data_IF_977403900248
#
_entry.id   IF_977403900248
#
_cell.length_a   1.000
_cell.length_b   1.000
_cell.length_c   1.000
_cell.angle_alpha   90.00
_cell.angle_beta   90.00
_cell.angle_gamma   90.00
#
_symmetry.space_group_name_H-M   'P 1'
#
loop_
_entity.id
_entity.type
_entity.pdbx_description
1 polymer ?
#
# COMPACT_ATOMS: atom_id res chain seq x y z
N UNK A 1 -2.47 25.59 27.95
CA UNK A 1 -1.81 24.44 27.73
C UNK A 1 -1.94 23.81 26.22
N UNK A 2 -0.88 23.18 25.66
CA UNK A 2 -0.66 23.37 24.10
C UNK A 2 -0.76 21.48 24.28
N UNK A 3 -1.62 21.28 23.44
CA UNK A 3 -1.59 19.59 23.28
C UNK A 3 -0.91 19.32 22.11
N UNK A 4 -0.32 18.56 21.86
CA UNK A 4 0.78 18.16 21.00
C UNK A 4 0.25 16.85 20.54
N UNK A 5 -0.68 16.61 19.17
CA UNK A 5 -1.54 15.70 18.24
C UNK A 5 -0.14 15.07 17.65
N UNK A 6 0.32 14.08 18.06
CA UNK A 6 1.42 13.20 16.88
C UNK A 6 -0.02 12.53 16.24
N UNK A 7 0.17 13.03 15.15
CA UNK A 7 0.00 11.74 13.84
C UNK A 7 0.34 10.74 13.91
N UNK A 8 -0.46 10.04 14.48
CA UNK A 8 0.16 8.24 14.29
C UNK A 8 -0.86 7.75 13.54
N UNK A 9 0.04 7.41 12.27
CA UNK A 9 -0.65 7.15 11.07
C UNK A 9 -0.24 5.12 11.11
N UNK A 10 -1.28 4.46 10.52
CA UNK A 10 -0.98 2.94 10.57
C UNK A 10 -0.43 3.42 9.12
N UNK A 11 0.35 2.22 8.48
CA UNK A 11 1.01 2.08 7.81
C UNK A 11 1.18 0.30 7.30
N UNK A 12 1.35 0.15 6.00
CA UNK A 12 1.40 -1.09 5.48
C UNK A 12 1.85 -0.68 4.46
N UNK A 13 2.64 -2.01 4.05
CA UNK A 13 3.67 -2.20 3.01
C UNK A 13 3.16 -3.42 1.87
N UNK A 14 2.81 -3.35 0.45
CA UNK A 14 1.84 -4.50 0.26
C UNK A 14 2.93 -4.73 -1.09
N UNK A 15 3.27 -6.13 -1.00
CA UNK A 15 4.55 -6.77 -1.96
C UNK A 15 3.01 -7.15 -3.05
N UNK A 16 3.40 -7.15 -4.27
CA UNK A 16 2.47 -6.62 -5.73
C UNK A 16 3.22 -7.96 -6.48
N UNK A 17 2.76 -9.04 -7.19
CA UNK A 17 3.40 -9.78 -8.31
C UNK A 17 1.71 -9.54 -9.30
N UNK A 18 2.33 -9.05 -10.33
CA UNK A 18 1.77 -9.01 -11.52
C UNK A 18 1.67 -9.52 -13.05
N UNK A 19 0.88 -10.14 -13.94
CA UNK A 19 0.87 -9.92 -15.28
C UNK A 19 1.98 -9.39 -15.68
N UNK A 20 2.19 -10.29 -16.40
CA UNK A 20 4.02 -9.76 -17.46
C UNK A 20 3.29 -8.36 -18.67
N UNK A 21 3.62 -7.55 -17.92
CA UNK A 21 4.06 -5.88 -18.88
C UNK A 21 3.16 -5.21 -18.54
N UNK A 22 2.33 -5.24 -17.23
CA UNK A 22 1.07 -4.88 -16.71
C UNK A 22 1.71 -3.98 -15.45
N UNK A 23 2.43 -3.61 -14.90
CA UNK A 23 3.37 -3.25 -13.85
C UNK A 23 3.08 -1.69 -13.99
N UNK A 24 3.45 -1.18 -15.37
CA UNK A 24 3.35 0.30 -15.40
C UNK A 24 1.38 0.44 -14.79
N UNK A 25 0.73 -0.04 -15.37
CA UNK A 25 -0.71 0.28 -15.22
C UNK A 25 -0.96 0.13 -13.91
N UNK A 26 -0.81 -0.94 -13.09
CA UNK A 26 -0.92 -0.98 -11.85
C UNK A 26 0.05 -0.01 -10.99
N UNK A 27 0.73 0.42 -11.49
CA UNK A 27 1.05 1.49 -10.55
C UNK A 27 1.10 3.02 -10.87
N UNK A 28 0.05 2.88 -11.86
CA UNK A 28 -0.47 4.22 -12.33
C UNK A 28 -1.86 4.32 -11.61
N UNK A 29 -2.54 2.72 -11.52
CA UNK A 29 -3.73 2.83 -10.72
C UNK A 29 -3.41 3.13 -9.05
N UNK A 30 -2.41 2.32 -8.89
CA UNK A 30 -2.10 2.73 -7.34
C UNK A 30 -1.65 4.71 -6.99
N UNK A 31 -1.26 5.16 -7.33
CA UNK A 31 -1.10 6.44 -7.67
C UNK A 31 -2.16 7.25 -7.24
N UNK A 32 -3.35 6.89 -8.03
CA UNK A 32 -4.73 7.58 -8.00
C UNK A 32 -5.36 7.19 -6.40
N UNK A 33 -4.77 5.99 -5.27
CA UNK A 33 -5.18 6.16 -4.16
C UNK A 33 -4.76 7.20 -3.37
N UNK A 34 -5.24 7.77 -2.92
CA UNK A 34 -5.04 9.06 -1.73
C UNK A 34 -4.08 7.98 -0.51
N UNK A 35 -4.58 6.89 -0.46
CA UNK A 35 -3.79 6.32 0.75
C UNK A 35 -2.04 5.65 0.71
N UNK A 36 -2.34 5.43 -0.94
CA UNK A 36 -0.85 5.25 -0.97
C UNK A 36 0.17 6.60 -1.31
N UNK A 37 1.44 5.79 -0.60
CA UNK A 37 2.29 7.35 -0.06
C UNK A 37 3.58 7.03 -1.28
N UNK A 38 3.59 5.62 -1.50
CA UNK A 38 4.73 5.19 -2.47
C UNK A 38 4.51 4.11 -3.27
N UNK A 39 5.56 4.05 -4.33
CA UNK A 39 4.79 3.37 -5.23
C UNK A 39 6.02 2.57 -5.98
N UNK A 40 6.46 2.06 -6.01
CA UNK A 40 7.97 1.77 -6.91
C UNK A 40 7.63 0.08 -7.61
N UNK A 41 8.25 -0.19 -8.60
CA UNK A 41 8.85 -1.04 -9.27
C UNK A 41 9.83 -1.59 -8.51
N UNK A 42 9.66 -3.08 -8.76
CA UNK A 42 11.06 -3.65 -8.05
C UNK A 42 11.46 -4.97 -8.71
N UNK A 43 12.68 -5.64 -8.73
CA UNK A 43 13.32 -6.63 -9.32
C UNK A 43 13.59 -7.58 -8.54
N UNK A 44 12.68 -8.85 -8.49
CA UNK A 44 13.11 -9.98 -7.79
C UNK A 44 12.11 -10.97 -7.62
N UNK A 45 11.44 -11.39 -5.79
CA UNK A 45 10.59 -12.03 -5.48
C UNK A 45 9.25 -11.11 -6.09
N UNK A 46 9.00 -10.07 -5.72
CA UNK A 46 7.94 -9.41 -5.88
C UNK A 46 8.41 -8.33 -7.82
N UNK A 47 7.13 -7.70 -7.66
CA UNK A 47 7.11 -6.80 -9.20
C UNK A 47 6.89 -5.72 -8.64
N UNK A 48 6.30 -5.20 -7.62
CA UNK A 48 5.57 -3.77 -7.36
C UNK A 48 6.00 -4.04 -5.86
N UNK A 49 6.32 -2.70 -4.93
CA UNK A 49 6.20 -2.57 -3.82
C UNK A 49 4.95 -1.10 -3.68
N UNK A 50 4.36 -1.46 -2.54
CA UNK A 50 3.42 -0.12 -2.28
C UNK A 50 3.78 0.24 -0.83
N UNK A 51 3.75 1.32 -0.65
CA UNK A 51 3.47 2.30 1.04
C UNK A 51 2.38 2.49 1.38
N UNK A 52 1.60 2.32 1.67
CA UNK A 52 0.06 3.02 2.24
C UNK A 52 -0.33 3.19 3.48
N UNK A 53 -0.69 4.31 3.65
CA UNK A 53 -0.73 5.03 5.15
C UNK A 53 -2.22 5.79 5.60
N UNK A 54 -2.82 5.62 6.42
CA UNK A 54 -3.96 6.02 6.78
C UNK A 54 -4.11 6.43 8.20
N UNK A 55 -4.99 7.08 9.26
CA UNK A 55 -4.97 7.19 10.34
C UNK A 55 -5.49 6.42 11.30
N UNK A 56 -6.65 5.77 10.62
CA UNK A 56 -7.31 4.45 11.30
C UNK A 56 -6.92 3.39 10.40
N UNK A 57 -6.40 2.24 10.96
CA UNK A 57 -5.88 1.17 10.99
C UNK A 57 -6.94 0.35 10.15
N UNK A 58 -8.37 0.22 10.71
CA UNK A 58 -9.46 -0.77 10.06
C UNK A 58 -9.28 0.16 8.55
N UNK A 59 -9.45 1.32 7.81
CA UNK A 59 -9.79 1.60 7.34
C UNK A 59 -8.42 1.34 6.55
N UNK A 60 -6.96 1.31 6.54
CA UNK A 60 -6.17 0.93 6.00
C UNK A 60 -6.65 0.05 5.46
N UNK A 61 -7.18 -1.38 6.20
CA UNK A 61 -7.31 -2.95 5.67
C UNK A 61 -8.89 -2.50 4.76
N UNK A 62 -9.68 -2.10 4.97
CA UNK A 62 -10.26 -1.70 3.94
C UNK A 62 -9.61 -1.66 2.49
N UNK A 63 -9.01 -0.47 2.16
CA UNK A 63 -8.52 -0.12 1.18
C UNK A 63 -7.57 -0.97 0.79
N UNK A 64 -7.12 -2.05 1.90
CA UNK A 64 -6.18 -3.02 0.68
C UNK A 64 -7.26 -3.89 -0.26
N UNK A 65 -8.01 -4.27 1.05
CA UNK A 65 -8.97 -5.55 0.62
C UNK A 65 -9.86 -4.80 -0.64
N UNK A 66 -10.31 -3.86 -0.53
CA UNK A 66 -11.62 -3.53 -1.76
C UNK A 66 -10.84 -2.57 -2.25
N UNK A 67 -10.06 -1.90 -2.38
CA UNK A 67 -9.39 -1.01 -3.41
C UNK A 67 -8.10 -1.92 -4.05
N UNK A 68 -6.94 -1.94 -3.64
CA UNK A 68 -5.60 -2.57 -4.08
C UNK A 68 -5.94 -3.83 -4.76
N UNK A 69 -6.45 -4.93 -3.62
CA UNK A 69 -6.58 -6.16 -4.56
C UNK A 69 -7.39 -6.29 -5.84
N UNK A 70 -8.25 -5.19 -5.67
CA UNK A 70 -9.18 -5.60 -7.07
C UNK A 70 -8.54 -4.82 -8.08
N UNK A 71 -7.79 -4.33 -8.14
CA UNK A 71 -6.76 -3.69 -9.02
C UNK A 71 -6.51 -5.02 -10.23
N UNK A 72 -6.65 -4.87 -11.97
CA UNK A 72 -6.85 -5.74 -12.98
C UNK A 72 -5.27 -6.13 -12.67
N UNK A 73 -4.95 -6.79 -13.35
CA UNK A 73 -4.16 -7.57 -13.64
C UNK A 73 -2.56 -7.86 -12.39
N UNK A 74 -3.44 -7.84 -10.87
CA UNK A 74 -2.81 -8.21 -10.09
C UNK A 74 -2.65 -9.70 -9.70
N UNK A 75 -1.71 -10.55 -9.53
CA UNK A 75 -2.02 -12.19 -9.56
C UNK A 75 -1.58 -12.59 -7.85
N UNK A 76 -0.98 -11.78 -7.21
CA UNK A 76 -0.93 -11.91 -5.71
C UNK A 76 -0.29 -10.88 -4.98
N UNK A 77 -1.09 -10.92 -3.86
CA UNK A 77 -0.18 -9.23 -2.97
C UNK A 77 0.27 -10.30 -1.56
N UNK A 78 0.93 -9.85 -0.79
CA UNK A 78 1.49 -10.07 0.17
C UNK A 78 1.75 -8.75 1.33
N UNK A 79 0.34 -8.86 2.41
CA UNK A 79 0.28 -7.28 3.10
C UNK A 79 1.54 -7.33 4.61
N UNK A 80 2.65 -6.03 4.60
CA UNK A 80 3.06 -6.30 5.72
C UNK A 80 2.56 -5.16 6.48
N UNK A 81 2.08 -5.27 8.01
CA UNK A 81 1.57 -4.21 8.63
C UNK A 81 2.65 -3.79 9.33
N UNK A 82 2.80 -2.41 9.60
CA UNK A 82 3.69 -1.84 10.52
C UNK A 82 3.74 -1.99 11.82
N UNK A 83 4.16 -1.86 12.47
CA UNK A 83 4.29 -2.04 13.67
C UNK A 83 4.68 -0.82 14.31
N UNK A 84 3.63 -0.59 15.42
CA UNK A 84 3.53 0.84 15.40
C UNK A 84 4.20 1.06 16.75
N UNK A 85 5.16 2.58 16.67
CA UNK A 85 6.24 2.95 17.50
C UNK A 85 7.54 2.64 16.34
N UNK A 86 7.60 1.73 15.85
CA UNK A 86 8.98 1.33 14.96
C UNK A 86 8.99 1.93 13.34
N UNK A 87 7.99 2.15 13.28
CA UNK A 87 8.10 2.81 11.96
C UNK A 87 8.67 4.14 11.82
#
# INVERSE_FOLDING_TARGET
>A
MILVTYDIMATAYILINCELGKEETIIENLKHLDSVKEVHGTFGAYDIIAKIEHAEKEKLREIIIWSIRKIEHIRSTLTLMGIEGQN
#
